data_IF_744426626359
#
_entry.id   IF_744426626359
#
_cell.length_a   1.000
_cell.length_b   1.000
_cell.length_c   1.000
_cell.angle_alpha   90.00
_cell.angle_beta   90.00
_cell.angle_gamma   90.00
#
_symmetry.space_group_name_H-M   'P 1'
#
loop_
_entity.id
_entity.type
_entity.pdbx_description
1 polymer ?
#
# COMPACT_ATOMS: atom_id res chain seq x y z
N UNK A 1 -0.68 26.79 -4.87
CA UNK A 1 0.31 25.62 -4.85
C UNK A 1 1.60 25.16 -5.43
N UNK A 2 2.27 24.67 -5.31
CA UNK A 2 3.32 24.49 -6.16
C UNK A 2 3.22 23.05 -6.03
N UNK A 3 2.75 22.70 -7.45
CA UNK A 3 2.09 21.32 -7.58
C UNK A 3 3.65 20.22 -7.81
N UNK A 4 4.17 19.71 -6.96
CA UNK A 4 5.15 18.65 -6.92
C UNK A 4 4.84 17.73 -7.53
N UNK A 5 5.21 18.24 -9.01
CA UNK A 5 5.51 16.77 -10.49
C UNK A 5 5.72 15.45 -9.52
N UNK A 6 4.71 14.47 -9.51
CA UNK A 6 5.14 13.46 -8.95
C UNK A 6 5.74 12.71 -9.72
N UNK A 7 7.04 11.95 -9.93
CA UNK A 7 7.29 10.90 -11.35
C UNK A 7 7.41 9.45 -10.57
N UNK A 8 6.21 8.39 -11.63
CA UNK A 8 6.64 7.38 -10.96
C UNK A 8 7.98 6.70 -10.17
N UNK A 9 8.35 6.14 -10.02
CA UNK A 9 9.89 5.51 -9.52
C UNK A 9 9.65 4.50 -11.09
N UNK A 10 10.88 3.79 -11.50
CA UNK A 10 11.19 2.83 -12.52
C UNK A 10 10.83 1.74 -12.17
N UNK A 11 10.66 1.36 -10.91
CA UNK A 11 10.19 -0.31 -10.81
C UNK A 11 8.90 -0.13 -10.91
N UNK A 12 8.05 1.01 -10.50
CA UNK A 12 6.11 1.04 -10.52
C UNK A 12 6.08 1.16 -11.86
N UNK A 13 6.71 1.68 -12.91
CA UNK A 13 6.45 1.49 -14.54
C UNK A 13 6.85 0.32 -14.83
N UNK A 14 7.77 -0.40 -14.45
CA UNK A 14 8.10 -1.90 -14.72
C UNK A 14 6.64 -2.81 -14.24
N UNK A 15 6.09 -2.38 -13.09
CA UNK A 15 5.12 -3.23 -12.95
C UNK A 15 3.80 -3.25 -13.24
N UNK A 16 3.33 -1.86 -13.80
CA UNK A 16 2.33 -1.41 -14.81
C UNK A 16 2.65 -2.06 -15.87
N UNK A 17 3.79 -2.41 -16.56
CA UNK A 17 3.89 -3.42 -18.24
C UNK A 17 3.72 -4.53 -17.92
N UNK A 18 3.79 -5.14 -17.10
CA UNK A 18 3.36 -6.39 -16.67
C UNK A 18 2.19 -6.99 -16.84
N UNK A 19 1.83 -7.97 -17.61
CA UNK A 19 0.46 -8.43 -18.09
C UNK A 19 0.14 -9.20 -17.24
N UNK A 20 -0.94 -8.44 -16.47
CA UNK A 20 -1.57 -9.34 -15.34
C UNK A 20 -2.58 -10.92 -16.28
N UNK A 21 -2.25 -11.85 -15.48
CA UNK A 21 -2.96 -13.23 -16.29
C UNK A 21 -3.86 -13.75 -15.21
N UNK A 22 -5.00 -13.97 -15.38
CA UNK A 22 -5.75 -14.73 -14.39
C UNK A 22 -5.60 -15.89 -14.64
N UNK A 23 -6.05 -16.60 -13.35
CA UNK A 23 -6.22 -18.33 -13.04
C UNK A 23 -6.42 -19.28 -14.20
N UNK A 24 -7.16 -18.92 -15.33
CA UNK A 24 -7.36 -18.92 -16.54
C UNK A 24 -6.34 -18.82 -17.74
N UNK A 25 -5.42 -18.15 -17.23
CA UNK A 25 -4.09 -17.85 -17.88
C UNK A 25 -4.54 -16.89 -19.42
N UNK A 26 -5.54 -16.32 -19.08
CA UNK A 26 -6.31 -15.19 -20.08
C UNK A 26 -5.71 -13.76 -19.44
N UNK A 27 -5.14 -13.04 -20.29
CA UNK A 27 -4.58 -11.57 -20.41
C UNK A 27 -5.54 -10.99 -19.60
N UNK A 28 -5.51 -10.11 -18.79
CA UNK A 28 -6.03 -9.26 -17.97
C UNK A 28 -5.81 -7.74 -18.38
N UNK A 29 -6.53 -6.63 -18.84
CA UNK A 29 -6.06 -5.23 -18.71
C UNK A 29 -5.34 -4.93 -17.75
N UNK A 30 -4.18 -4.09 -18.51
CA UNK A 30 -2.93 -3.25 -17.91
C UNK A 30 -3.35 -2.17 -16.39
N UNK A 31 -4.98 -2.33 -16.40
CA UNK A 31 -5.47 -0.79 -15.52
C UNK A 31 -5.75 -1.75 -13.97
N UNK A 32 -5.18 -0.13 -13.50
CA UNK A 32 -5.30 -0.38 -11.74
C UNK A 32 -6.89 -0.75 -11.79
N UNK A 33 -7.32 -1.61 -11.19
CA UNK A 33 -8.37 -2.16 -10.94
C UNK A 33 -8.75 -2.70 -10.02
N UNK A 34 -8.47 -2.31 -8.35
CA UNK A 34 -8.68 -2.92 -6.91
C UNK A 34 -9.81 -3.50 -6.60
N UNK A 35 -11.25 -2.74 -7.59
CA UNK A 35 -12.19 -3.47 -7.19
C UNK A 35 -12.71 -4.63 -8.04
N UNK A 36 -12.07 -4.94 -9.21
CA UNK A 36 -12.11 -6.24 -9.95
C UNK A 36 -11.13 -7.68 -9.23
N UNK A 37 -11.96 -8.64 -9.46
CA UNK A 37 -11.70 -10.13 -8.71
C UNK A 37 -10.46 -10.60 -9.18
N UNK A 38 -10.58 -10.56 -11.01
CA UNK A 38 -9.82 -10.67 -11.65
C UNK A 38 -8.24 -10.52 -11.74
N UNK A 39 -8.28 -9.12 -11.37
CA UNK A 39 -7.02 -7.95 -10.99
C UNK A 39 -6.41 -8.77 -9.37
N UNK A 40 -7.12 -8.69 -8.45
CA UNK A 40 -7.13 -9.24 -7.38
C UNK A 40 -6.46 -10.82 -7.27
N UNK A 41 -6.77 -11.85 -8.27
CA UNK A 41 -6.26 -12.94 -8.42
C UNK A 41 -5.20 -13.18 -9.46
N UNK A 42 -4.99 -12.48 -10.54
CA UNK A 42 -3.77 -12.39 -10.71
C UNK A 42 -2.66 -11.56 -10.19
N UNK A 43 -3.02 -10.47 -9.48
CA UNK A 43 -1.70 -10.53 -8.23
C UNK A 43 -1.29 -11.24 -6.95
N UNK A 44 -2.20 -12.28 -6.22
CA UNK A 44 -1.81 -12.97 -6.02
C UNK A 44 -1.11 -14.28 -5.97
N UNK A 45 -1.83 -14.70 -7.60
CA UNK A 45 -0.93 -15.60 -8.35
C UNK A 45 0.47 -15.46 -8.22
N UNK A 46 0.59 -14.00 -8.92
CA UNK A 46 2.15 -13.84 -8.92
C UNK A 46 2.75 -13.34 -7.71
N UNK A 47 1.95 -13.33 -6.43
CA UNK A 47 2.99 -13.41 -5.24
C UNK A 47 2.77 -14.46 -5.06
N UNK A 48 2.11 -15.51 -5.37
CA UNK A 48 2.44 -16.69 -4.97
C UNK A 48 3.04 -17.86 -5.62
N UNK A 49 3.67 -17.57 -6.97
CA UNK A 49 4.42 -18.03 -8.06
C UNK A 49 5.97 -17.28 -7.22
N UNK A 50 5.93 -16.34 -6.65
CA UNK A 50 7.44 -15.62 -6.46
C UNK A 50 7.33 -16.69 -5.14
N UNK A 51 6.67 -16.48 -3.48
CA UNK A 51 6.80 -17.20 -2.71
C UNK A 51 6.87 -18.38 -2.93
N UNK A 52 6.37 -19.43 -3.56
CA UNK A 52 6.82 -21.16 -4.04
C UNK A 52 8.44 -20.72 -4.99
N UNK A 53 8.90 -19.93 -5.68
CA UNK A 53 10.00 -19.99 -6.35
C UNK A 53 11.02 -20.02 -4.89
N UNK A 54 10.92 -18.76 -3.74
CA UNK A 54 11.93 -18.75 -3.16
C UNK A 54 12.32 -19.57 -2.22
N UNK A 55 10.72 -20.41 -1.57
CA UNK A 55 10.53 -21.89 -0.69
C UNK A 55 11.83 -22.65 -1.74
N UNK A 56 11.32 -23.07 -3.20
CA UNK A 56 11.90 -23.75 -3.72
C UNK A 56 13.92 -23.87 -3.86
N UNK A 57 14.21 -22.75 -4.14
CA UNK A 57 15.96 -22.06 -4.24
C UNK A 57 15.97 -22.64 -2.75
N UNK A 58 15.60 -21.82 -1.11
CA UNK A 58 15.56 -22.03 0.26
C UNK A 58 15.88 -23.42 0.40
N UNK A 59 15.03 -24.70 -0.40
CA UNK A 59 15.06 -26.15 0.05
C UNK A 59 16.52 -26.64 -0.90
N UNK A 60 16.40 -25.96 -1.83
CA UNK A 60 18.08 -26.69 -2.74
C UNK A 60 18.93 -26.34 -2.26
N UNK A 61 19.27 -25.23 -1.70
CA UNK A 61 20.32 -24.36 -1.05
C UNK A 61 20.77 -25.44 0.49
N UNK A 62 19.06 -25.79 1.08
CA UNK A 62 19.62 -26.34 2.41
C UNK A 62 19.75 -27.69 2.08
N UNK A 63 19.41 -28.77 1.32
CA UNK A 63 19.79 -29.69 0.50
C UNK A 63 21.30 -29.96 0.09
N UNK A 64 21.49 -29.08 -0.47
CA UNK A 64 22.94 -28.63 -0.84
C UNK A 64 23.88 -28.64 -0.33
N UNK A 65 23.69 -27.97 1.13
CA UNK A 65 24.47 -27.82 2.13
C UNK A 65 24.86 -29.38 3.21
N UNK A 66 23.21 -29.66 3.08
CA UNK A 66 23.28 -31.15 3.52
C UNK A 66 24.27 -32.19 3.18
N UNK A 67 24.21 -32.08 1.52
CA UNK A 67 24.91 -33.24 0.40
C UNK A 67 26.59 -32.79 1.01
N UNK A 68 26.91 -31.29 0.94
CA UNK A 68 28.44 -30.92 0.77
C UNK A 68 28.99 -31.19 2.30
N UNK A 69 28.46 -31.56 3.30
CA UNK A 69 28.70 -31.21 4.50
C UNK A 69 28.71 -32.66 4.58
N UNK A 70 28.01 -34.03 4.11
CA UNK A 70 28.36 -35.14 4.36
C UNK A 70 28.99 -36.01 3.18
N UNK A 71 29.44 -35.34 2.03
CA UNK A 71 30.37 -35.77 1.21
C UNK A 71 31.77 -34.82 1.80
N UNK A 72 32.20 -34.04 2.43
CA UNK A 72 33.67 -33.39 3.31
C UNK A 72 33.77 -34.98 4.00
N UNK A 73 32.42 -35.06 4.67
CA UNK A 73 33.11 -36.22 5.68
C UNK A 73 33.86 -37.10 5.17
N UNK A 74 33.40 -37.46 3.95
CA UNK A 74 34.29 -38.74 3.55
C UNK A 74 34.88 -38.39 2.22
N UNK A 75 35.79 -37.32 2.32
CA UNK A 75 36.68 -37.16 1.26
C UNK A 75 37.89 -36.20 2.34
N UNK A 76 38.63 -36.64 2.79
CA UNK A 76 39.85 -35.90 4.00
C UNK A 76 40.84 -35.10 2.85
N UNK A 77 41.03 -35.47 1.89
CA UNK A 77 42.36 -35.47 1.10
C UNK A 77 42.50 -34.35 0.04
N UNK A 78 41.68 -33.73 -0.62
CA UNK A 78 41.77 -33.11 -1.42
C UNK A 78 41.00 -32.40 -1.87
N UNK A 79 39.87 -31.95 -1.19
CA UNK A 79 39.27 -30.38 -1.74
C UNK A 79 38.62 -29.05 -0.75
N UNK A 80 39.77 -29.02 0.14
CA UNK A 80 40.03 -28.01 1.12
C UNK A 80 39.82 -26.22 0.50
N UNK A 81 40.44 -26.17 -0.76
CA UNK A 81 39.59 -24.62 -1.39
C UNK A 81 38.65 -24.46 -1.64
N UNK A 82 38.17 -25.47 -2.97
CA UNK A 82 37.20 -24.95 -3.77
C UNK A 82 35.44 -25.39 -2.83
N UNK A 83 35.53 -25.77 -2.03
CA UNK A 83 34.68 -26.09 -0.32
C UNK A 83 34.58 -25.04 0.46
N UNK A 84 35.43 -24.07 0.91
CA UNK A 84 35.56 -22.70 1.13
C UNK A 84 34.88 -21.71 0.49
N UNK A 85 35.60 -21.60 -0.89
CA UNK A 85 34.94 -20.75 -1.96
C UNK A 85 33.25 -20.76 -1.71
N UNK A 86 32.58 -21.68 -2.21
CA UNK A 86 31.17 -22.42 -2.26
C UNK A 86 30.55 -22.10 -1.01
N UNK A 87 31.20 -22.70 0.14
CA UNK A 87 30.49 -22.23 1.45
C UNK A 87 30.45 -20.70 1.46
N UNK A 88 31.47 -19.99 1.47
CA UNK A 88 31.24 -18.39 1.74
C UNK A 88 30.55 -18.03 0.37
N UNK A 89 30.06 -18.28 -0.79
CA UNK A 89 29.18 -17.82 -1.85
C UNK A 89 27.91 -17.88 -1.13
N UNK A 90 27.39 -19.49 -0.84
CA UNK A 90 26.22 -19.40 0.30
C UNK A 90 25.55 -18.67 0.89
N UNK A 91 26.85 -18.45 2.14
CA UNK A 91 26.47 -17.58 3.39
C UNK A 91 26.52 -16.47 2.66
N UNK A 92 27.01 -15.58 2.17
CA UNK A 92 26.82 -14.25 1.22
C UNK A 92 25.31 -14.17 0.33
N UNK A 93 25.16 -15.13 -0.06
CA UNK A 93 23.84 -14.99 -0.78
C UNK A 93 23.00 -15.34 0.13
N UNK A 94 22.97 -15.80 1.19
CA UNK A 94 21.89 -16.25 1.74
C UNK A 94 21.35 -14.92 3.13
N UNK A 95 22.70 -14.24 3.07
CA UNK A 95 22.48 -12.42 3.89
C UNK A 95 21.60 -11.25 3.06
N UNK A 96 22.58 -11.34 2.07
CA UNK A 96 22.03 -10.48 0.62
C UNK A 96 20.46 -10.39 0.34
N UNK A 97 20.08 -11.90 0.53
CA UNK A 97 19.00 -12.02 -0.30
C UNK A 97 17.96 -11.56 1.29
N UNK A 98 18.61 -12.05 2.62
CA UNK A 98 17.34 -11.88 4.07
C UNK A 98 17.28 -10.73 4.03
N UNK A 99 18.85 -9.63 4.44
CA UNK A 99 18.99 -8.82 3.96
C UNK A 99 18.10 -7.36 3.34
N UNK A 100 17.72 -7.56 1.73
CA UNK A 100 17.11 -7.29 1.15
C UNK A 100 15.76 -7.31 1.68
N UNK A 101 14.88 -8.73 1.88
CA UNK A 101 13.43 -8.90 2.68
C UNK A 101 13.08 -8.50 3.20
N UNK A 102 14.35 -8.33 4.22
CA UNK A 102 13.90 -7.53 5.96
C UNK A 102 14.07 -5.81 5.42
N UNK A 103 14.53 -5.19 4.67
CA UNK A 103 14.56 -3.93 4.20
C UNK A 103 13.28 -3.34 3.40
N UNK A 104 12.94 -4.71 3.19
CA UNK A 104 11.78 -4.05 1.44
C UNK A 104 10.54 -4.03 2.59
N UNK A 105 10.19 -5.42 3.97
CA UNK A 105 9.50 -5.68 4.49
C UNK A 105 9.21 -4.17 5.35
N UNK A 106 10.40 -3.84 6.11
CA UNK A 106 10.76 -3.31 6.94
C UNK A 106 9.67 -1.82 6.35
N UNK A 107 9.99 -0.93 5.14
CA UNK A 107 9.77 -0.05 4.51
C UNK A 107 8.59 -0.27 4.11
N UNK A 108 7.80 -1.19 3.89
CA UNK A 108 6.87 -1.39 3.41
C UNK A 108 5.64 -1.29 4.52
N UNK A 109 6.18 -1.38 6.25
CA UNK A 109 5.72 -1.64 7.64
C UNK A 109 5.64 -0.71 7.74
N UNK A 110 6.42 0.82 7.89
CA UNK A 110 6.58 1.90 8.03
C UNK A 110 5.69 2.79 6.89
N UNK A 111 5.07 2.53 5.75
CA UNK A 111 4.23 3.64 4.72
C UNK A 111 3.04 2.48 5.25
N UNK A 112 2.94 1.64 5.36
CA UNK A 112 1.56 1.05 6.37
C UNK A 112 1.22 1.73 7.63
N UNK A 113 1.84 1.75 8.42
CA UNK A 113 1.69 2.65 9.28
C UNK A 113 1.45 4.10 9.31
N UNK A 114 1.98 4.76 8.27
CA UNK A 114 1.81 5.85 8.13
C UNK A 114 0.11 6.04 7.37
N UNK A 115 -0.11 5.19 6.88
CA UNK A 115 -1.47 5.23 6.03
C UNK A 115 -2.75 5.18 7.23
N UNK A 116 -2.47 4.23 8.02
CA UNK A 116 -2.60 4.13 9.41
C UNK A 116 -3.46 4.93 9.95
N UNK A 117 -2.11 5.35 10.44
CA UNK A 117 -2.36 7.28 11.10
C UNK A 117 -2.96 8.15 10.34
N UNK A 118 -2.63 7.91 9.25
CA UNK A 118 -3.35 9.29 7.81
C UNK A 118 -5.15 8.94 8.13
N UNK A 119 -5.13 7.23 7.74
CA UNK A 119 -6.57 7.66 7.78
C UNK A 119 -7.43 7.51 8.94
N UNK A 120 -6.50 6.88 10.12
CA UNK A 120 -7.09 7.81 11.99
C UNK A 120 -7.44 8.95 11.80
N UNK A 121 -6.71 9.87 11.06
CA UNK A 121 -6.66 11.59 11.57
C UNK A 121 -8.01 11.41 10.49
N UNK A 122 -8.10 11.08 9.39
CA UNK A 122 -9.30 11.18 8.19
C UNK A 122 -10.22 11.37 9.03
N UNK A 123 -10.81 10.12 9.61
CA UNK A 123 -11.92 9.75 10.46
C UNK A 123 -12.10 10.10 11.67
N UNK A 124 -11.24 10.65 12.30
CA UNK A 124 -11.01 11.61 13.50
C UNK A 124 -11.65 13.09 12.93
N UNK A 125 -11.01 13.48 12.27
CA UNK A 125 -11.94 14.84 11.50
C UNK A 125 -13.11 14.75 11.25
N UNK A 126 -13.28 13.41 10.15
CA UNK A 126 -14.72 13.28 9.89
C UNK A 126 -15.79 13.43 11.31
N UNK A 127 -15.43 12.76 12.56
CA UNK A 127 -16.25 13.38 13.71
C UNK A 127 -16.15 14.12 14.48
N UNK A 128 -15.40 14.91 13.78
CA UNK A 128 -14.93 16.38 14.68
C UNK A 128 -15.64 17.68 14.01
N UNK A 129 -16.03 17.20 12.37
CA UNK A 129 -16.16 18.14 11.38
C UNK A 129 -17.64 17.46 11.58
N UNK A 130 -18.25 16.56 11.77
CA UNK A 130 -20.09 16.39 12.00
C UNK A 130 -20.54 16.51 13.50
N UNK A 131 -19.47 16.44 14.34
CA UNK A 131 -19.93 17.26 15.91
C UNK A 131 -20.38 18.70 15.54
N UNK A 132 -19.66 19.20 15.07
CA UNK A 132 -19.31 20.65 14.68
C UNK A 132 -20.60 21.59 13.99
N UNK A 133 -20.85 20.65 13.46
CA UNK A 133 -22.40 20.92 12.33
C UNK A 133 -23.80 20.46 12.85
N UNK A 134 -23.15 19.52 13.99
CA UNK A 134 -24.61 19.33 15.13
C UNK A 134 -24.71 20.45 15.74
N UNK A 135 -24.16 20.88 16.74
CA UNK A 135 -23.98 21.90 17.17
C UNK A 135 -24.39 23.03 16.76
N UNK A 136 -23.33 23.85 15.59
CA UNK A 136 -23.95 24.78 14.67
C UNK A 136 -25.85 24.46 14.63
N UNK A 137 -26.24 23.60 14.21
CA UNK A 137 -27.41 23.43 13.94
C UNK A 137 -28.23 23.72 15.10
N UNK A 138 -28.08 22.96 16.37
CA UNK A 138 -28.78 22.80 17.49
C UNK A 138 -28.58 24.05 17.98
N UNK A 139 -27.69 25.09 18.01
CA UNK A 139 -27.54 25.97 18.39
C UNK A 139 -28.45 27.25 17.96
N UNK A 140 -28.33 27.29 15.86
CA UNK A 140 -29.29 27.80 15.38
C UNK A 140 -30.77 27.84 15.37
N UNK A 141 -31.21 26.33 15.95
CA UNK A 141 -32.62 25.85 16.64
C UNK A 141 -32.96 26.45 17.76
N UNK A 142 -31.99 26.69 18.51
CA UNK A 142 -32.25 27.08 19.71
C UNK A 142 -32.48 28.65 19.64
N UNK A 143 -31.60 29.24 19.11
CA UNK A 143 -31.59 30.82 18.95
C UNK A 143 -32.94 30.94 18.21
N UNK A 144 -33.41 30.47 17.07
CA UNK A 144 -34.62 30.60 16.29
C UNK A 144 -36.17 30.35 17.15
N UNK A 145 -35.82 29.39 18.07
CA UNK A 145 -36.99 29.22 19.01
C UNK A 145 -37.10 29.57 19.68
N UNK A 146 -35.52 30.69 20.62
CA UNK A 146 -35.74 31.47 21.59
C UNK A 146 -35.70 33.18 21.36
N UNK A 147 -34.59 33.19 20.27
CA UNK A 147 -34.38 34.63 19.81
C UNK A 147 -35.92 35.30 19.21
N UNK A 148 -36.35 34.55 18.57
CA UNK A 148 -37.61 35.18 17.06
C UNK A 148 -38.63 35.38 18.08
N UNK A 149 -39.38 35.05 18.59
CA UNK A 149 -40.85 35.15 19.88
C UNK A 149 -40.60 36.24 20.72
N UNK A 150 -39.12 36.03 21.24
CA UNK A 150 -38.69 37.35 22.94
C UNK A 150 -38.92 38.31 21.36
N UNK A 151 -37.89 38.79 20.44
CA UNK A 151 -37.90 39.96 19.88
C UNK A 151 -39.41 40.48 19.50
N UNK A 152 -39.56 39.67 18.42
CA UNK A 152 -41.13 40.37 18.32
C UNK A 152 -42.14 40.14 19.83
N UNK A 153 -42.16 39.70 20.41
CA UNK A 153 -42.54 40.73 21.82
C UNK A 153 -42.02 41.93 22.93
N UNK A 154 -40.78 41.81 22.43
CA UNK A 154 -39.80 42.83 23.09
C UNK A 154 -40.14 43.98 21.79
N UNK A 155 -39.99 44.21 20.45
CA UNK A 155 -40.33 45.04 19.54
C UNK A 155 -41.65 45.87 19.66
N UNK A 156 -42.77 44.76 19.94
CA UNK A 156 -44.22 45.28 20.45
C UNK A 156 -44.25 46.24 21.63
N UNK A 157 -43.30 46.02 22.31
CA UNK A 157 -43.82 46.70 24.01
C UNK A 157 -42.71 47.93 23.46
N UNK A 158 -41.65 47.99 22.74
CA UNK A 158 -41.16 48.96 22.79
C UNK A 158 -41.11 49.57 21.31
N UNK A 159 -41.97 49.31 20.82
CA UNK A 159 -42.77 50.20 19.44
C UNK A 159 -42.90 51.56 19.91
N UNK A 160 -42.70 52.50 20.94
CA UNK A 160 -42.93 53.98 21.28
C UNK A 160 -41.16 54.39 21.46
N UNK A 161 -40.54 53.27 21.88
CA UNK A 161 -38.88 53.85 22.35
C UNK A 161 -38.13 53.61 21.48
N UNK A 162 -37.60 54.32 20.14
CA UNK A 162 -37.06 54.81 19.13
C UNK A 162 -35.42 54.05 19.28
N UNK A 163 -34.95 53.89 19.93
CA UNK A 163 -33.45 53.77 21.03
C UNK A 163 -33.23 52.36 20.85
N UNK A 164 -34.69 51.57 21.44
CA UNK A 164 -34.49 50.21 22.14
C UNK A 164 -34.66 49.25 20.90
N UNK A 165 -35.44 49.80 19.82
CA UNK A 165 -35.93 49.38 18.55
C UNK A 165 -34.56 48.52 17.60
N UNK A 166 -33.89 50.15 17.62
CA UNK A 166 -32.53 49.82 16.76
C UNK A 166 -31.30 48.78 17.83
N UNK A 167 -31.75 48.52 18.32
CA UNK A 167 -30.94 47.63 19.24
C UNK A 167 -31.20 46.22 19.09
N UNK A 168 -32.73 46.31 18.79
CA UNK A 168 -33.19 44.68 19.01
C UNK A 168 -33.08 43.97 17.18
N UNK A 169 -33.52 45.52 16.22
CA UNK A 169 -32.73 44.99 14.88
C UNK A 169 -31.75 44.85 14.90
N UNK A 170 -30.64 45.60 15.25
CA UNK A 170 -28.91 45.10 15.29
C UNK A 170 -28.82 44.05 15.67
N UNK A 171 -29.30 43.58 16.67
CA UNK A 171 -28.89 41.69 17.03
C UNK A 171 -29.59 40.55 16.29
N UNK A 172 -30.84 40.83 15.88
CA UNK A 172 -31.59 40.41 14.59
C UNK A 172 -30.65 39.97 13.59
N UNK A 173 -29.94 40.89 12.61
CA UNK A 173 -28.98 41.56 11.83
C UNK A 173 -27.72 40.48 12.13
N UNK A 174 -27.26 41.19 13.17
CA UNK A 174 -26.25 39.87 14.13
C UNK A 174 -26.16 38.28 13.57
N UNK A 175 -27.44 37.58 14.33
CA UNK A 175 -27.89 36.71 14.49
C UNK A 175 -28.07 35.58 12.66
N UNK A 176 -28.57 36.76 11.98
CA UNK A 176 -28.79 36.62 10.83
C UNK A 176 -27.52 36.28 9.97
N UNK A 177 -26.01 37.05 10.32
CA UNK A 177 -24.98 37.03 9.70
C UNK A 177 -24.56 35.90 9.96
N UNK A 178 -24.32 35.43 11.41
CA UNK A 178 -24.02 34.23 12.47
C UNK A 178 -24.35 33.08 11.44
N UNK A 179 -25.95 32.83 11.71
CA UNK A 179 -26.16 31.94 11.16
C UNK A 179 -25.66 31.62 9.04
N UNK A 180 -25.87 32.92 8.80
CA UNK A 180 -25.23 32.56 7.43
C UNK A 180 -23.22 32.28 6.91
N UNK A 181 -22.59 32.94 8.23
CA UNK A 181 -21.47 32.53 8.17
C UNK A 181 -21.34 30.81 8.59
N UNK A 182 -21.92 30.48 8.92
CA UNK A 182 -22.05 29.28 9.49
C UNK A 182 -22.22 28.09 8.52
N UNK A 183 -23.08 28.64 7.65
CA UNK A 183 -23.95 27.56 6.76
C UNK A 183 -22.79 27.85 5.29
N UNK A 184 -22.21 28.92 5.03
CA UNK A 184 -21.00 29.33 4.06
C UNK A 184 -19.94 28.40 3.85
N UNK A 185 -19.30 27.71 5.10
CA UNK A 185 -17.72 27.14 5.31
C UNK A 185 -17.85 25.93 4.23
N UNK A 186 -17.27 25.88 3.18
CA UNK A 186 -17.31 25.06 2.27
C UNK A 186 -17.01 23.93 2.30
N UNK A 187 -16.47 23.23 3.78
CA UNK A 187 -16.53 21.91 3.58
C UNK A 187 -18.11 21.42 4.00
N UNK A 188 -19.05 22.13 4.52
CA UNK A 188 -20.73 21.34 4.88
C UNK A 188 -21.12 21.40 3.56
N UNK A 189 -20.75 22.12 2.54
CA UNK A 189 -21.25 22.36 1.31
C UNK A 189 -21.05 21.28 0.32
N UNK A 190 -20.00 20.65 0.25
CA UNK A 190 -19.37 19.27 -0.62
C UNK A 190 -20.41 17.86 0.06
N UNK A 191 -21.34 17.31 -0.21
CA UNK A 191 -21.54 16.17 0.32
C UNK A 191 -20.66 15.23 -0.12
N UNK A 192 -19.83 15.37 -1.99
CA UNK A 192 -19.44 14.48 -2.68
C UNK A 192 -17.76 14.20 -1.48
N UNK A 193 -17.45 15.41 -0.99
CA UNK A 193 -16.42 14.65 -0.52
C UNK A 193 -16.07 14.23 1.37
N UNK A 194 -16.84 12.86 1.29
CA UNK A 194 -16.74 12.61 2.64
C UNK A 194 -15.71 12.06 2.94
N UNK A 195 -14.79 12.67 4.51
CA UNK A 195 -13.55 12.20 4.74
C UNK A 195 -13.51 10.41 5.17
N UNK A 196 -14.61 10.04 5.80
CA UNK A 196 -14.66 8.76 5.92
C UNK A 196 -14.67 7.55 4.63
N UNK A 197 -14.96 8.24 3.63
CA UNK A 197 -15.08 7.35 1.96
C UNK A 197 -13.53 7.59 1.79
N UNK A 198 -13.05 8.43 1.83
CA UNK A 198 -11.73 8.89 1.64
C UNK A 198 -10.52 7.73 2.35
N UNK A 199 -10.73 7.70 3.33
CA UNK A 199 -10.14 6.81 4.65
C UNK A 199 -10.32 4.94 4.18
N UNK A 200 -11.73 4.68 3.88
CA UNK A 200 -11.73 3.81 2.97
C UNK A 200 -11.36 3.59 1.77
N UNK A 201 -11.29 4.37 0.97
CA UNK A 201 -10.59 3.93 -0.48
C UNK A 201 -9.01 4.07 -0.19
N UNK A 202 -8.55 4.92 0.71
CA UNK A 202 -6.52 4.96 0.77
C UNK A 202 -6.55 3.55 1.59
N UNK A 203 -7.46 3.33 2.66
CA UNK A 203 -6.49 2.22 3.33
C UNK A 203 -6.97 0.97 2.32
N UNK A 204 -7.95 0.86 1.19
CA UNK A 204 -7.99 -0.27 0.35
C UNK A 204 -6.90 0.02 -0.93
N UNK A 205 -6.61 0.89 -1.13
CA UNK A 205 -4.80 0.80 -2.04
C UNK A 205 -4.39 0.86 -1.23
N UNK A 206 -3.83 0.80 -0.10
CA UNK A 206 -3.12 0.69 0.93
C UNK A 206 -2.15 -0.70 1.25
N UNK A 207 -3.69 -1.98 0.93
CA UNK A 207 -3.71 -3.10 0.49
C UNK A 207 -3.18 -3.65 -0.25
N UNK A 208 -3.47 -3.04 -1.76
CA UNK A 208 -2.72 -3.18 -2.99
C UNK A 208 -1.34 -2.68 -3.16
N UNK A 209 -0.99 -2.04 -2.66
CA UNK A 209 0.54 -1.19 -2.96
C UNK A 209 1.47 -2.77 -1.50
N UNK A 210 1.14 -2.50 -0.54
CA UNK A 210 1.12 -3.48 0.39
C UNK A 210 1.72 -4.92 -0.06
N UNK A 211 0.65 -5.44 -0.97
CA UNK A 211 0.94 -6.73 -1.77
C UNK A 211 2.11 -6.51 -2.71
N UNK A 212 1.94 -5.51 -3.77
CA UNK A 212 2.30 -5.08 -5.20
C UNK A 212 4.10 -4.93 -4.51
N UNK A 213 4.34 -4.09 -3.69
CA UNK A 213 5.88 -4.47 -2.64
C UNK A 213 6.27 -5.80 -2.20
N UNK A 214 5.50 -6.46 -1.48
CA UNK A 214 6.01 -7.05 -0.90
C UNK A 214 6.19 -8.61 -2.76
N UNK A 215 5.18 -8.71 -3.43
CA UNK A 215 5.53 -9.79 -5.08
C UNK A 215 6.85 -8.88 -5.78
N UNK A 216 7.25 -7.53 -5.27
CA UNK A 216 8.75 -7.06 -5.84
C UNK A 216 9.64 -7.55 -5.46
N UNK A 217 9.67 -7.37 -4.06
CA UNK A 217 10.55 -8.01 -2.53
C UNK A 217 10.86 -9.37 -3.55
N UNK A 218 10.06 -10.32 -2.99
CA UNK A 218 10.54 -11.51 -3.19
C UNK A 218 10.90 -12.14 -4.70
N UNK A 219 9.72 -11.17 -5.56
CA UNK A 219 10.87 -11.68 -6.75
C UNK A 219 12.42 -11.40 -7.16
N UNK A 220 12.77 -9.84 -6.53
CA UNK A 220 13.73 -9.51 -6.66
C UNK A 220 14.75 -10.68 -5.47
N UNK A 221 14.49 -11.15 -5.05
CA UNK A 221 15.27 -12.07 -3.73
C UNK A 221 15.56 -13.37 -4.67
N UNK A 222 14.65 -14.01 -5.48
CA UNK A 222 14.56 -15.22 -6.42
C UNK A 222 15.31 -14.51 -6.97
N UNK A 223 15.32 -13.86 -7.94
CA UNK A 223 16.44 -13.12 -8.74
C UNK A 223 17.69 -13.23 -8.58
N UNK A 224 18.36 -12.94 -7.25
CA UNK A 224 19.34 -12.47 -6.03
C UNK A 224 19.92 -14.20 -5.89
N UNK A 225 18.92 -14.99 -5.69
CA UNK A 225 19.26 -16.49 -5.00
C UNK A 225 19.45 -16.94 -6.09
N UNK A 226 18.56 -17.17 -7.42
CA UNK A 226 19.36 -17.38 -8.69
C UNK A 226 20.54 -17.13 -9.34
N UNK A 227 20.85 -15.70 -9.10
CA UNK A 227 22.06 -15.72 -9.59
C UNK A 227 23.44 -15.95 -8.87
N UNK A 228 23.23 -16.34 -7.20
CA UNK A 228 23.95 -16.82 -6.66
C UNK A 228 24.20 -18.22 -6.56
N UNK A 229 23.20 -19.06 -6.84
CA UNK A 229 23.31 -20.34 -7.47
C UNK A 229 24.31 -20.73 -8.33
N UNK A 230 23.88 -19.51 -9.71
CA UNK A 230 24.47 -19.87 -11.00
C UNK A 230 26.22 -19.44 -10.85
N UNK A 231 26.22 -18.60 -10.09
CA UNK A 231 27.78 -17.96 -9.60
C UNK A 231 28.35 -19.77 -9.16
N UNK A 232 27.99 -20.06 -7.95
CA UNK A 232 28.49 -21.33 -7.31
C UNK A 232 28.31 -22.57 -8.15
N UNK A 233 27.48 -22.88 -9.21
CA UNK A 233 27.51 -23.61 -10.51
C UNK A 233 28.70 -23.54 -11.49
N UNK A 234 29.30 -22.38 -11.48
CA UNK A 234 30.28 -21.82 -12.32
C UNK A 234 32.41 -21.84 -11.63
N UNK A 235 31.92 -22.09 -10.58
CA UNK A 235 32.73 -21.94 -9.56
C UNK A 235 32.67 -23.79 -9.57
N UNK A 236 31.83 -24.55 -9.66
CA UNK A 236 31.56 -25.85 -9.38
C UNK A 236 31.87 -27.27 -10.56
N UNK A 237 31.62 -26.83 -11.52
CA UNK A 237 31.80 -27.38 -12.67
C UNK A 237 31.23 -29.47 -12.08
N UNK A 238 30.03 -29.24 -12.69
CA UNK A 238 29.36 -30.69 -13.39
C UNK A 238 27.68 -30.42 -13.90
N UNK A 239 28.29 -30.45 -15.08
CA UNK A 239 27.57 -30.04 -16.43
C UNK A 239 25.98 -31.08 -16.40
N UNK A 240 26.00 -31.99 -15.04
CA UNK A 240 24.88 -32.82 -15.42
C UNK A 240 23.61 -32.30 -14.23
N UNK A 241 23.94 -31.88 -13.25
CA UNK A 241 23.08 -31.14 -12.78
C UNK A 241 22.19 -29.54 -13.05
N UNK A 242 23.75 -29.18 -13.95
CA UNK A 242 23.03 -27.21 -14.66
C UNK A 242 21.78 -28.36 -15.25
N UNK A 243 21.85 -29.18 -16.12
CA UNK A 243 20.54 -29.27 -17.20
C UNK A 243 19.28 -29.59 -16.39
N UNK A 244 19.13 -30.09 -15.53
CA UNK A 244 17.56 -30.55 -14.77
C UNK A 244 17.08 -29.03 -13.97
N UNK A 245 18.55 -28.12 -13.28
CA UNK A 245 18.22 -27.04 -12.56
C UNK A 245 17.97 -26.21 -13.91
N UNK A 246 18.35 -25.90 -15.13
CA UNK A 246 17.85 -25.30 -16.07
C UNK A 246 17.04 -25.56 -16.50
N UNK A 247 16.09 -26.67 -16.96
CA UNK A 247 15.15 -27.25 -17.27
C UNK A 247 14.14 -26.29 -15.92
N UNK A 248 14.06 -26.86 -15.00
CA UNK A 248 13.32 -26.87 -13.75
C UNK A 248 12.79 -25.58 -14.25
N UNK A 249 13.87 -24.66 -14.23
CA UNK A 249 13.81 -23.14 -14.09
C UNK A 249 13.81 -22.53 -15.55
N UNK A 250 14.01 -23.49 -17.26
CA UNK A 250 13.63 -23.21 -18.32
C UNK A 250 12.04 -23.07 -18.40
N UNK A 251 11.21 -23.51 -17.87
CA UNK A 251 10.47 -23.99 -17.35
C UNK A 251 9.69 -22.57 -16.64
N UNK A 252 9.65 -22.52 -15.75
CA UNK A 252 9.72 -20.76 -14.53
C UNK A 252 10.77 -20.11 -15.69
N UNK A 253 11.38 -19.42 -16.41
CA UNK A 253 11.66 -18.53 -17.44
C UNK A 253 10.76 -18.59 -18.89
N UNK A 254 10.57 -19.47 -18.95
CA UNK A 254 9.45 -19.74 -20.17
C UNK A 254 7.90 -19.15 -19.70
N UNK A 255 7.74 -19.43 -18.88
CA UNK A 255 6.56 -18.86 -18.04
C UNK A 255 6.51 -17.68 -17.52
N UNK A 256 7.31 -17.10 -17.22
CA UNK A 256 7.30 -15.75 -16.87
C UNK A 256 8.23 -15.09 -18.41
N UNK A 257 9.02 -15.50 -18.86
CA UNK A 257 9.19 -14.95 -20.52
C UNK A 257 7.57 -14.92 -21.45
N UNK A 258 6.61 -15.98 -21.25
CA UNK A 258 5.35 -15.92 -21.75
C UNK A 258 4.41 -14.60 -21.16
N UNK A 259 4.90 -14.50 -19.99
CA UNK A 259 4.44 -13.58 -19.35
C UNK A 259 5.55 -11.82 -19.87
N UNK A 260 6.16 -11.87 -20.22
CA UNK A 260 7.06 -10.56 -20.92
C UNK A 260 6.87 -10.57 -22.25
N UNK A 261 5.87 -11.76 -23.14
CA UNK A 261 6.37 -11.51 -24.77
C UNK A 261 4.58 -11.63 -25.08
N UNK A 262 3.75 -11.32 -24.83
CA UNK A 262 2.35 -10.78 -24.71
C UNK A 262 2.13 -9.48 -24.02
#
# INVERSE_FOLDING_TARGET
MAGVSYSPPWWVSLLHRLPHLSLRWELTAADFRPHDAEYQQALLLLGGIALSCLALDLLFLLFYSFWLCCRHRKSEEHLNADCCCTAWCVIIATLVCSAGIAVGFYGNGETSDGIHRLTYSLRHANRTVAGVQDRVLDTAVALNQTVEPNLLILEEMFSKQTDYLHIIQKLQGLLDDLVRQATEIPFWKNEELSLEELAIQIDLYDWYRCVACCSVVIVASVLTCFAAVMCVFWVTEPKALLLQVLLAHAADLFLTAKLLSV
#
